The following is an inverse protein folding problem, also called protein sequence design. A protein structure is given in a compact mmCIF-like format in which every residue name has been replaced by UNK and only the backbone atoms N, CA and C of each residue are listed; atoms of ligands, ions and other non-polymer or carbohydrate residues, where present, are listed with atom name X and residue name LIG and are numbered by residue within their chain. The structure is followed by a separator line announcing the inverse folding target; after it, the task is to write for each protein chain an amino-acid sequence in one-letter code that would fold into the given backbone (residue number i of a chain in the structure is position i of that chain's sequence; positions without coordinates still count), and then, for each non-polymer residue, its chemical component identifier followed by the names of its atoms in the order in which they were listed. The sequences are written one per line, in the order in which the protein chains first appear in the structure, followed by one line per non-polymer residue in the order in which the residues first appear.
data_IF_782239164722
#
_entry.id   IF_782239164722
#
_cell.length_a   1.000
_cell.length_b   1.000
_cell.length_c   1.000
_cell.angle_alpha   90.00
_cell.angle_beta   90.00
_cell.angle_gamma   90.00
#
_symmetry.space_group_name_H-M   'P 1'
#
loop_
_entity.id
_entity.type
_entity.pdbx_description
1 polymer ?
#
# COMPACT_ATOMS: atom_id res chain seq x y z
N UNK A 1 -45.33 -30.77 0.99
CA UNK A 1 -44.74 -29.31 1.23
C UNK A 1 -45.90 -28.12 1.49
N UNK A 2 -46.23 -27.69 2.22
CA UNK A 2 -47.45 -26.60 2.67
C UNK A 2 -47.26 -25.39 2.38
N UNK A 3 -48.04 -24.39 2.01
CA UNK A 3 -47.60 -22.91 1.11
C UNK A 3 -46.68 -22.39 1.80
N UNK A 4 -46.41 -22.60 3.45
CA UNK A 4 -46.11 -21.41 4.50
C UNK A 4 -44.17 -22.05 4.07
N UNK A 5 -44.33 -23.44 3.73
CA UNK A 5 -42.65 -23.65 3.97
C UNK A 5 -41.88 -23.36 2.40
N UNK A 6 -42.90 -23.30 1.56
CA UNK A 6 -42.89 -22.89 -0.04
C UNK A 6 -42.61 -21.25 0.11
N UNK A 7 -43.81 -20.66 0.69
CA UNK A 7 -43.34 -19.22 1.22
C UNK A 7 -42.14 -18.78 1.66
N UNK A 8 -41.39 -19.44 2.84
CA UNK A 8 -40.31 -19.56 3.31
C UNK A 8 -39.12 -19.60 2.64
N UNK A 9 -38.83 -20.73 1.83
CA UNK A 9 -37.96 -20.90 0.85
C UNK A 9 -37.55 -19.92 -0.13
N UNK A 10 -38.93 -19.20 -1.29
CA UNK A 10 -38.76 -18.86 -1.96
C UNK A 10 -38.24 -17.50 -1.18
N UNK A 11 -38.80 -16.78 -0.06
CA UNK A 11 -38.15 -15.65 0.76
C UNK A 11 -36.63 -15.66 0.53
N UNK A 12 -36.42 -17.17 1.26
CA UNK A 12 -34.71 -17.44 1.51
C UNK A 12 -33.90 -17.43 0.24
N UNK A 13 -34.18 -17.70 -1.10
CA UNK A 13 -33.83 -17.82 -2.36
C UNK A 13 -33.71 -16.28 -2.46
N UNK A 14 -34.57 -15.33 -2.03
CA UNK A 14 -34.87 -13.75 -2.87
C UNK A 14 -33.50 -13.40 -2.04
N UNK A 15 -33.68 -13.40 -1.03
CA UNK A 15 -32.80 -12.58 0.14
C UNK A 15 -31.06 -13.34 -0.53
N UNK A 16 -31.07 -14.22 -0.39
CA UNK A 16 -29.72 -14.96 -1.14
C UNK A 16 -29.39 -14.08 -1.91
N UNK A 17 -30.49 -14.25 -3.09
CA UNK A 17 -29.87 -13.70 -4.28
C UNK A 17 -29.55 -11.99 -4.70
N UNK A 18 -30.28 -11.65 -3.76
CA UNK A 18 -30.02 -9.95 -3.24
C UNK A 18 -29.09 -9.81 -2.72
N UNK A 19 -28.15 -10.14 -1.58
CA UNK A 19 -26.81 -10.64 -1.31
C UNK A 19 -25.98 -10.43 -2.37
N UNK A 20 -26.35 -11.56 -2.82
CA UNK A 20 -25.46 -12.15 -4.35
C UNK A 20 -24.89 -11.30 -5.27
N UNK A 21 -25.84 -10.13 -5.73
CA UNK A 21 -26.32 -8.89 -6.28
C UNK A 21 -25.36 -7.77 -5.60
N UNK A 22 -25.68 -8.00 -3.91
CA UNK A 22 -24.82 -6.60 -3.15
C UNK A 22 -23.36 -6.55 -3.78
N UNK A 23 -23.12 -8.12 -3.52
CA UNK A 23 -21.57 -8.29 -2.98
C UNK A 23 -21.18 -8.20 -4.18
N UNK A 24 -21.80 -8.79 -5.54
CA UNK A 24 -21.29 -8.79 -6.62
C UNK A 24 -20.50 -7.27 -7.48
N UNK A 25 -21.91 -5.91 -6.94
CA UNK A 25 -22.01 -4.88 -7.34
C UNK A 25 -20.59 -4.19 -6.23
N UNK A 26 -20.38 -4.47 -4.86
CA UNK A 26 -19.53 -4.30 -4.12
C UNK A 26 -18.10 -4.66 -4.77
N UNK A 27 -17.83 -5.79 -4.58
CA UNK A 27 -16.72 -6.18 -5.88
C UNK A 27 -16.01 -5.77 -6.93
N UNK A 28 -17.41 -5.09 -7.53
CA UNK A 28 -17.27 -4.02 -8.99
C UNK A 28 -16.67 -2.56 -8.48
N UNK A 29 -16.80 -2.26 -7.14
CA UNK A 29 -16.65 -0.77 -6.74
C UNK A 29 -15.00 -0.89 -6.26
N UNK A 30 -14.83 -2.13 -5.48
CA UNK A 30 -13.40 -1.92 -4.50
C UNK A 30 -12.42 -2.18 -5.55
N UNK A 31 -11.19 -0.94 -5.48
CA UNK A 31 -9.87 -1.36 -6.25
C UNK A 31 -9.03 -2.39 -5.58
N UNK A 32 -9.18 -2.80 -4.37
CA UNK A 32 -8.25 -3.84 -3.79
C UNK A 32 -9.03 -5.27 -4.06
N UNK A 33 -10.36 -5.46 -4.63
CA UNK A 33 -10.71 -7.13 -4.81
C UNK A 33 -10.32 -6.87 -6.51
N UNK A 34 -10.62 -6.02 -7.05
CA UNK A 34 -9.91 -6.07 -8.81
C UNK A 34 -8.37 -6.67 -8.80
N UNK A 35 -7.52 -5.85 -7.75
CA UNK A 35 -6.62 -5.72 -8.12
C UNK A 35 -6.11 -7.20 -7.51
N UNK A 36 -6.71 -8.13 -6.48
CA UNK A 36 -5.94 -9.20 -6.49
C UNK A 36 -6.23 -10.49 -6.95
N UNK A 37 -5.61 -11.17 -7.31
CA UNK A 37 -5.57 -12.77 -8.08
C UNK A 37 -6.59 -13.36 -7.87
N UNK A 38 -7.41 -14.10 -8.90
CA UNK A 38 -9.17 -14.54 -8.44
C UNK A 38 -8.60 -15.81 -7.72
N UNK A 39 -7.49 -16.36 -7.79
CA UNK A 39 -7.12 -17.61 -6.76
C UNK A 39 -6.85 -17.43 -5.12
N UNK A 40 -5.94 -16.14 -5.05
CA UNK A 40 -5.96 -15.39 -3.72
C UNK A 40 -7.25 -14.68 -2.80
N UNK A 41 -7.87 -14.62 -4.02
CA UNK A 41 -9.67 -13.93 -3.42
C UNK A 41 -10.60 -15.37 -3.21
N UNK A 42 -10.53 -16.57 -3.88
CA UNK A 42 -11.08 -17.44 -3.17
C UNK A 42 -10.22 -18.01 -1.89
N UNK A 43 -9.41 -17.76 -1.81
CA UNK A 43 -8.20 -18.27 -0.15
C UNK A 43 -9.00 -17.43 0.94
N UNK A 44 -9.69 -16.34 1.05
CA UNK A 44 -10.17 -15.33 1.56
C UNK A 44 -11.22 -15.81 2.28
N UNK A 45 -11.52 -16.76 3.13
CA UNK A 45 -12.78 -17.59 3.54
C UNK A 45 -14.10 -17.32 3.85
N UNK A 46 -13.86 -15.52 4.17
CA UNK A 46 -15.17 -14.63 3.71
C UNK A 46 -15.72 -13.80 2.78
N UNK A 47 -16.12 -14.17 1.81
CA UNK A 47 -16.68 -13.56 0.39
C UNK A 47 -16.55 -11.55 1.10
N UNK A 48 -16.07 -11.50 3.08
CA UNK A 48 -16.39 -9.54 2.68
C UNK A 48 -15.08 -9.57 3.34
N UNK A 49 -13.89 -10.72 3.25
CA UNK A 49 -12.45 -10.42 4.16
C UNK A 49 -11.90 -9.37 3.21
N UNK A 50 -12.17 -9.28 1.99
CA UNK A 50 -11.08 -8.37 0.78
C UNK A 50 -12.13 -6.87 1.59
N UNK A 51 -13.25 -6.56 1.31
CA UNK A 51 -13.89 -5.35 1.93
C UNK A 51 -13.38 -4.80 3.20
N UNK A 52 -13.24 -5.95 3.52
CA UNK A 52 -12.43 -5.71 5.23
C UNK A 52 -11.36 -5.20 5.57
N UNK A 53 -10.63 -6.07 4.67
CA UNK A 53 -9.13 -5.44 4.69
C UNK A 53 -9.32 -4.50 3.99
N UNK A 54 -9.72 -3.85 2.88
CA UNK A 54 -9.47 -2.51 2.08
C UNK A 54 -9.91 -1.18 3.08
N UNK A 55 -10.85 -1.34 3.62
CA UNK A 55 -11.52 -0.97 4.62
C UNK A 55 -10.29 -0.37 6.16
N UNK A 56 -9.48 -1.53 6.54
CA UNK A 56 -8.85 -1.32 7.64
C UNK A 56 -7.37 -0.81 7.16
N UNK A 57 -7.69 -1.54 5.95
CA UNK A 57 -6.28 -0.75 5.40
C UNK A 57 -6.20 0.43 5.36
N UNK A 58 -7.41 1.37 4.30
CA UNK A 58 -7.32 2.68 4.62
C UNK A 58 -7.64 3.25 5.98
N UNK A 59 -8.08 2.77 7.02
CA UNK A 59 -8.38 3.13 8.62
C UNK A 59 -6.78 3.56 8.86
N UNK A 60 -5.71 2.69 8.88
CA UNK A 60 -4.65 2.86 9.06
C UNK A 60 -4.05 3.90 8.56
N UNK A 61 -4.44 4.33 7.17
CA UNK A 61 -3.73 5.43 7.17
C UNK A 61 -4.16 6.64 7.43
N UNK A 62 -5.63 6.91 8.00
CA UNK A 62 -5.93 7.51 8.28
C UNK A 62 -6.08 8.24 9.70
N UNK A 63 -5.60 6.96 10.63
CA UNK A 63 -4.70 7.17 11.84
C UNK A 63 -3.68 7.61 11.81
N UNK A 64 -3.01 6.93 10.85
CA UNK A 64 -1.32 7.35 11.32
C UNK A 64 -1.31 9.20 10.87
N UNK A 65 -2.46 9.47 9.59
CA UNK A 65 -2.12 11.18 9.32
C UNK A 65 -2.87 11.76 10.84
N UNK A 66 -3.97 11.56 11.12
CA UNK A 66 -4.19 12.01 12.63
C UNK A 66 -3.03 11.99 13.72
N UNK A 67 -2.54 11.01 14.02
CA UNK A 67 -1.42 10.70 15.12
C UNK A 67 -0.36 11.77 14.81
N UNK A 68 0.13 11.74 13.59
CA UNK A 68 1.23 12.05 12.97
C UNK A 68 1.25 13.52 12.92
N UNK A 69 -0.10 14.38 12.57
CA UNK A 69 -0.37 15.71 12.51
C UNK A 69 -0.59 16.35 14.23
N UNK A 70 -0.73 15.01 15.11
CA UNK A 70 -1.45 15.67 16.17
C UNK A 70 -0.34 16.09 16.91
N UNK A 71 0.93 15.39 16.93
CA UNK A 71 2.36 16.02 18.01
C UNK A 71 2.39 17.78 17.05
N UNK A 72 2.12 17.97 16.34
CA UNK A 72 3.01 19.48 15.58
C UNK A 72 1.51 20.33 14.99
N UNK A 73 0.47 19.82 14.99
CA UNK A 73 -0.54 20.73 14.30
C UNK A 73 -2.03 20.46 15.35
N UNK A 74 -2.11 19.85 16.62
CA UNK A 74 -3.52 19.79 17.03
C UNK A 74 -4.38 18.96 16.24
N UNK A 75 -4.02 18.09 15.40
CA UNK A 75 -4.63 17.30 14.27
C UNK A 75 -5.11 17.94 13.08
N UNK A 76 -4.84 18.91 13.05
CA UNK A 76 -5.07 20.32 12.09
C UNK A 76 -4.20 19.66 10.73
N UNK A 77 -4.61 19.42 9.15
CA UNK A 77 -3.59 19.09 8.42
C UNK A 77 -2.81 20.70 8.34
N UNK A 78 -1.29 20.25 8.15
CA UNK A 78 -0.01 21.27 8.03
C UNK A 78 -0.39 22.01 7.06
N UNK A 79 0.19 23.39 6.42
CA UNK A 79 -0.26 24.32 5.30
C UNK A 79 0.95 23.72 4.36
N UNK A 80 0.63 24.32 3.06
CA UNK A 80 2.13 24.23 1.85
C UNK A 80 3.11 24.76 2.72
N UNK A 81 3.55 25.86 3.42
CA UNK A 81 4.55 26.59 3.96
C UNK A 81 5.06 25.55 5.00
N UNK A 82 4.00 25.26 6.21
CA UNK A 82 4.53 24.31 7.20
C UNK A 82 5.75 23.39 6.41
N UNK A 83 4.61 22.28 5.95
CA UNK A 83 5.14 21.08 4.69
C UNK A 83 6.52 21.49 3.85
N UNK A 84 7.21 22.67 3.76
CA UNK A 84 8.08 23.40 2.49
C UNK A 84 9.41 23.56 3.82
N UNK A 85 8.79 23.61 4.88
CA UNK A 85 9.76 24.33 6.01
C UNK A 85 11.13 22.85 5.77
N UNK A 86 12.40 23.40 6.67
CA UNK A 86 13.27 22.99 6.06
C UNK A 86 13.79 22.72 7.91
N UNK A 87 13.37 21.43 8.25
CA UNK A 87 13.42 20.99 9.82
C UNK A 87 15.02 20.33 10.20
N UNK A 88 15.60 19.76 9.16
CA UNK A 88 17.13 19.68 9.81
C UNK A 88 17.93 19.44 8.23
N UNK A 89 18.93 19.11 8.18
CA UNK A 89 20.14 18.44 7.43
C UNK A 89 20.20 16.57 7.72
N UNK A 90 20.20 15.89 6.48
CA UNK A 90 20.81 14.55 6.63
C UNK A 90 21.56 14.64 6.97
N UNK A 91 22.84 13.53 7.00
CA UNK A 91 23.77 12.56 7.21
C UNK A 91 24.89 13.88 6.15
N UNK A 92 24.59 13.51 4.99
CA UNK A 92 25.22 14.03 3.54
C UNK A 92 24.66 15.52 3.46
N UNK A 93 23.98 16.16 3.96
CA UNK A 93 23.89 17.55 3.97
C UNK A 93 22.50 17.94 3.17
N UNK A 94 21.51 16.86 2.96
CA UNK A 94 20.51 17.56 2.13
C UNK A 94 19.85 17.81 2.94
N UNK A 95 18.68 18.83 2.57
CA UNK A 95 17.66 19.55 3.24
C UNK A 95 16.93 18.47 3.41
N UNK A 96 15.98 18.39 5.02
CA UNK A 96 15.10 17.69 5.55
C UNK A 96 13.32 18.45 5.74
N UNK A 97 12.84 18.27 4.15
CA UNK A 97 11.29 18.68 4.81
C UNK A 97 10.43 18.55 5.75
N UNK A 98 9.87 19.57 6.22
CA UNK A 98 8.86 18.87 7.16
C UNK A 98 7.19 17.55 6.50
N UNK A 99 7.63 18.17 5.56
CA UNK A 99 6.54 17.10 4.41
C UNK A 99 7.30 15.86 4.59
N UNK A 100 8.87 15.59 4.67
CA UNK A 100 9.54 14.70 4.28
C UNK A 100 9.57 13.67 5.74
N UNK A 101 9.75 14.56 6.72
CA UNK A 101 9.71 14.26 8.49
C UNK A 101 8.42 13.67 8.89
N UNK A 102 7.38 14.16 8.48
CA UNK A 102 6.28 14.02 8.95
C UNK A 102 5.79 11.83 7.98
N UNK A 103 5.91 12.38 7.40
CA UNK A 103 6.21 11.32 6.06
C UNK A 103 6.36 10.10 6.39
N UNK A 104 7.70 10.17 7.07
CA UNK A 104 8.53 8.67 7.59
C UNK A 104 7.61 8.69 8.82
N UNK A 105 6.99 9.63 9.75
CA UNK A 105 6.97 9.43 10.75
C UNK A 105 5.42 8.67 10.92
N UNK A 106 4.62 8.54 9.88
CA UNK A 106 3.26 8.44 9.05
C UNK A 106 3.51 6.89 8.77
N UNK A 107 4.22 6.80 7.56
CA UNK A 107 4.75 5.56 7.26
C UNK A 107 4.77 4.75 8.36
N UNK A 108 5.69 5.06 9.75
CA UNK A 108 5.93 3.89 10.78
C UNK A 108 4.44 3.73 11.14
N UNK A 109 3.73 4.47 11.75
CA UNK A 109 2.17 4.55 12.27
C UNK A 109 1.34 3.45 11.45
N UNK A 110 1.63 3.91 10.10
CA UNK A 110 0.62 2.91 9.10
C UNK A 110 1.28 1.65 9.16
N UNK A 111 1.94 1.42 9.07
CA UNK A 111 2.80 -0.18 8.94
C UNK A 111 2.88 -1.20 9.82
N UNK A 112 2.73 -0.10 11.13
CA UNK A 112 2.24 -1.04 12.63
C UNK A 112 0.89 -1.44 12.45
N UNK A 113 -0.04 -0.65 12.18
CA UNK A 113 -1.55 -0.85 11.83
C UNK A 113 -1.81 -2.20 11.01
N UNK A 114 -1.28 -1.97 9.57
CA UNK A 114 -1.30 -3.10 8.44
C UNK A 114 -0.75 -3.86 8.85
N UNK A 115 0.33 -4.13 9.48
CA UNK A 115 0.62 -5.68 9.88
C UNK A 115 -0.34 -5.86 11.08
N UNK A 116 -1.39 -5.26 11.97
CA UNK A 116 -2.02 -6.37 12.49
C UNK A 116 -2.73 -6.63 11.85
N UNK A 117 -3.54 -6.00 10.78
CA UNK A 117 -4.83 -6.01 10.08
C UNK A 117 -4.43 -7.34 8.90
N UNK A 118 -3.23 -7.50 8.53
CA UNK A 118 -2.56 -8.16 7.33
C UNK A 118 -2.54 -9.80 8.29
N UNK A 119 -2.32 -9.77 9.25
CA UNK A 119 -2.18 -11.05 10.09
C UNK A 119 -2.82 -11.92 10.19
N UNK A 120 -4.20 -11.00 10.30
CA UNK A 120 -6.05 -11.33 10.21
C UNK A 120 -6.51 -12.10 9.66
N UNK A 121 -6.13 -11.18 8.37
CA UNK A 121 -7.24 -10.84 6.80
C UNK A 121 -6.34 -11.15 5.75
N UNK A 122 -5.01 -11.59 5.62
CA UNK A 122 -4.73 -11.61 4.40
C UNK A 122 -4.02 -13.44 4.56
N UNK A 123 -4.25 -13.94 3.49
CA UNK A 123 -4.55 -15.38 4.01
C UNK A 123 -2.78 -15.77 3.62
N UNK A 124 -2.38 -15.19 2.89
CA UNK A 124 -0.52 -15.67 2.31
C UNK A 124 0.41 -14.61 3.47
N UNK A 125 1.80 -15.51 2.93
CA UNK A 125 3.01 -14.42 3.69
C UNK A 125 2.56 -13.00 3.04
N UNK A 126 3.07 -12.04 3.59
CA UNK A 126 3.43 -10.70 3.31
C UNK A 126 4.95 -10.54 3.54
N UNK A 127 5.04 -8.82 2.85
CA UNK A 127 6.79 -8.47 3.25
C UNK A 127 6.49 -7.27 3.51
N UNK A 128 6.59 -6.79 4.63
CA UNK A 128 6.78 -5.16 5.01
C UNK A 128 7.91 -4.54 4.64
N UNK A 129 7.93 -3.44 4.01
CA UNK A 129 9.02 -2.82 3.62
C UNK A 129 10.58 -3.55 2.87
N UNK A 130 10.02 -4.49 2.41
CA UNK A 130 11.37 -5.56 2.21
C UNK A 130 12.02 -4.95 0.94
N UNK A 131 13.25 -4.35 1.08
CA UNK A 131 13.83 -3.99 -0.53
C UNK A 131 14.38 -5.01 -1.03
N UNK A 132 14.36 -4.52 -2.53
CA UNK A 132 14.54 -5.54 -3.63
C UNK A 132 15.98 -4.55 -4.34
N UNK A 133 16.52 -5.31 -5.21
CA UNK A 133 17.38 -4.82 -6.33
C UNK A 133 17.04 -5.30 -7.53
N UNK A 134 16.62 -4.78 -9.02
CA UNK A 134 15.64 -5.09 -9.98
C UNK A 134 16.55 -4.93 -10.80
N UNK A 135 16.25 -5.77 -11.67
CA UNK A 135 18.06 -5.76 -13.10
C UNK A 135 17.46 -5.94 -14.48
N UNK A 136 16.52 -4.51 -14.94
CA UNK A 136 15.76 -4.75 -16.11
C UNK A 136 15.93 -5.45 -17.00
N UNK A 137 16.76 -5.41 -17.71
CA UNK A 137 17.93 -5.87 -18.75
C UNK A 137 17.48 -7.54 -18.68
N UNK A 138 18.32 -8.01 -17.59
CA UNK A 138 17.82 -9.30 -17.11
C UNK A 138 16.94 -9.79 -16.50
N UNK A 139 15.42 -8.82 -16.19
CA UNK A 139 14.63 -9.73 -16.17
C UNK A 139 14.40 -10.40 -14.19
N UNK A 140 15.73 -10.30 -13.31
CA UNK A 140 15.93 -11.00 -12.71
C UNK A 140 15.67 -10.01 -11.39
N UNK A 141 15.55 -10.39 -10.09
CA UNK A 141 14.76 -9.77 -9.04
C UNK A 141 15.66 -10.15 -7.79
N UNK A 142 16.26 -9.53 -6.73
CA UNK A 142 16.51 -10.77 -5.59
C UNK A 142 16.39 -9.53 -4.17
N UNK A 143 16.59 -9.92 -3.00
CA UNK A 143 16.25 -9.75 -1.84
C UNK A 143 17.48 -8.83 -1.67
N UNK A 144 17.11 -7.91 -1.06
CA UNK A 144 18.53 -6.72 0.05
C UNK A 144 17.52 -7.39 1.94
N UNK A 145 18.57 -8.12 2.04
CA UNK A 145 18.39 -8.48 3.29
C UNK A 145 18.58 -7.23 4.45
N UNK A 146 17.22 -7.10 5.32
CA UNK A 146 17.81 -6.24 6.23
C UNK A 146 19.28 -6.21 6.97
N UNK A 147 20.01 -6.88 7.05
CA UNK A 147 20.85 -6.64 8.02
C UNK A 147 22.28 -5.92 6.94
N UNK A 148 22.03 -6.46 5.45
CA UNK A 148 22.48 -5.35 4.24
C UNK A 148 22.45 -4.42 4.07
N UNK A 149 20.84 -3.78 4.36
CA UNK A 149 20.18 -2.63 4.02
C UNK A 149 20.69 -1.48 5.20
N UNK A 150 20.72 -2.33 6.34
CA UNK A 150 21.03 -1.43 7.86
C UNK A 150 22.46 -1.08 7.79
N UNK A 151 23.32 -2.42 7.17
CA UNK A 151 25.01 -1.93 6.87
C UNK A 151 25.26 -0.77 5.58
N UNK A 152 24.22 -0.98 4.93
CA UNK A 152 24.52 0.00 3.73
C UNK A 152 24.24 1.39 4.19
N UNK A 153 23.20 1.82 5.04
CA UNK A 153 22.81 2.86 5.68
C UNK A 153 24.03 3.54 6.38
N UNK A 154 24.37 2.70 7.69
CA UNK A 154 25.65 2.80 8.47
C UNK A 154 26.49 3.20 7.99
N UNK A 155 27.21 2.40 6.67
CA UNK A 155 28.61 3.09 5.96
C UNK A 155 28.41 4.60 5.74
N UNK A 156 27.03 4.93 4.89
CA UNK A 156 26.68 6.53 5.03
C UNK A 156 26.79 6.71 3.33
N UNK A 157 25.79 7.76 2.51
CA UNK A 157 25.29 8.27 1.53
C UNK A 157 25.47 6.86 0.18
N UNK A 158 24.59 6.27 0.47
CA UNK A 158 23.68 5.27 -0.39
C UNK A 158 23.80 4.89 -1.70
N UNK A 159 24.79 5.10 -2.11
CA UNK A 159 24.49 4.92 -3.45
C UNK A 159 24.81 3.39 -3.87
N UNK A 160 25.13 2.32 -3.25
CA UNK A 160 24.92 1.17 -3.43
C UNK A 160 23.38 0.39 -2.98
N UNK A 161 22.27 2.03 -2.44
CA UNK A 161 21.42 1.39 -2.49
C UNK A 161 20.48 2.36 -3.59
N UNK A 162 21.06 3.19 -4.55
CA UNK A 162 20.51 3.58 -5.97
C UNK A 162 19.83 2.60 -6.42
N UNK A 163 18.59 2.81 -7.38
CA UNK A 163 17.93 2.24 -7.91
C UNK A 163 17.43 0.65 -7.15
N UNK A 164 17.64 0.90 -5.99
CA UNK A 164 16.56 -0.44 -5.05
C UNK A 164 15.64 -0.21 -4.83
N UNK A 165 14.58 -1.19 -5.34
CA UNK A 165 12.89 -1.01 -4.52
C UNK A 165 12.79 -1.27 -2.93
N UNK A 166 12.02 -0.20 -2.65
CA UNK A 166 11.13 -1.09 -1.22
C UNK A 166 9.81 -0.46 -1.15
N UNK A 167 9.17 -1.31 -1.73
CA UNK A 167 7.24 -0.62 -1.25
C UNK A 167 7.12 -1.07 0.21
N UNK A 168 6.03 -0.02 0.27
CA UNK A 168 5.66 -0.44 2.30
C UNK A 168 5.41 -1.56 2.23
N UNK A 169 4.36 -2.32 1.50
CA UNK A 169 3.59 -4.00 1.88
C UNK A 169 3.75 -4.51 -0.09
N UNK A 170 4.57 -5.81 0.26
CA UNK A 170 4.28 -6.86 -0.71
C UNK A 170 3.32 -7.51 -0.02
N UNK A 171 2.37 -8.21 -0.78
CA UNK A 171 1.07 -9.21 -0.58
C UNK A 171 1.31 -10.33 -1.62
N UNK A 172 1.43 -11.71 -1.07
CA UNK A 172 2.32 -12.23 -1.93
C UNK A 172 1.29 -13.50 -2.03
N UNK A 173 1.04 -14.37 -2.96
CA UNK A 173 -0.37 -15.22 -3.46
C UNK A 173 0.33 -16.59 -2.76
N UNK A 174 1.25 -17.30 -3.00
CA UNK A 174 1.89 -18.34 -2.23
C UNK A 174 3.41 -18.19 -1.87
N UNK A 175 4.29 -19.06 -1.84
CA UNK A 175 5.80 -18.84 -0.84
C UNK A 175 6.93 -18.17 -1.85
N UNK A 176 6.43 -17.79 -3.01
CA UNK A 176 7.28 -16.89 -3.81
C UNK A 176 7.50 -15.64 -3.44
N UNK A 177 8.41 -15.11 -2.43
CA UNK A 177 8.52 -14.28 -2.10
C UNK A 177 9.23 -12.93 -3.05
N UNK A 178 9.35 -13.02 -3.95
CA UNK A 178 9.73 -12.42 -5.04
C UNK A 178 8.82 -12.42 -6.45
N UNK A 179 7.52 -12.83 -6.03
CA UNK A 179 6.32 -12.22 -7.05
C UNK A 179 4.97 -11.70 -5.85
N UNK A 180 4.62 -10.79 -6.28
CA UNK A 180 3.59 -10.04 -5.61
C UNK A 180 2.47 -10.45 -6.32
N UNK A 181 0.97 -10.66 -5.59
CA UNK A 181 -0.60 -10.47 -6.07
C UNK A 181 -0.98 -9.49 -5.81
N UNK A 182 -0.21 -8.71 -4.72
CA UNK A 182 -0.69 -7.04 -5.03
C UNK A 182 0.57 -5.78 -4.01
N UNK A 183 1.06 -5.14 -4.53
CA UNK A 183 2.03 -4.48 -4.32
C UNK A 183 1.16 -3.20 -3.45
N UNK A 184 1.42 -2.76 -2.41
CA UNK A 184 0.84 -1.44 -1.51
C UNK A 184 1.54 -0.60 -0.89
N UNK A 185 1.75 0.68 -1.40
CA UNK A 185 2.46 1.52 -1.05
C UNK A 185 1.53 3.06 -0.32
N UNK A 186 1.72 3.60 1.05
CA UNK A 186 0.95 4.58 1.59
C UNK A 186 1.19 5.97 1.04
N UNK A 187 0.31 6.93 0.95
CA UNK A 187 1.35 7.91 0.36
C UNK A 187 0.32 9.05 1.63
N UNK A 188 1.11 9.67 2.12
CA UNK A 188 0.41 11.21 3.32
C UNK A 188 0.93 12.21 2.45
N UNK A 189 0.45 12.83 1.47
CA UNK A 189 0.60 14.19 0.72
C UNK A 189 0.38 14.94 1.91
N UNK A 190 1.77 15.99 1.50
CA UNK A 190 1.76 17.68 2.49
C UNK A 190 1.17 18.47 1.56
N UNK A 191 0.30 19.62 1.71
CA UNK A 191 -0.63 19.44 2.74
C UNK A 191 -2.04 18.24 1.79
N UNK A 192 -2.95 18.11 2.83
CA UNK A 192 -3.66 17.30 2.14
C UNK A 192 -4.87 17.22 1.61
N UNK A 193 -4.32 18.99 0.77
CA UNK A 193 -4.60 19.07 -0.70
C UNK A 193 -4.13 18.62 -1.87
N UNK A 194 -3.08 18.12 -1.58
CA UNK A 194 -2.17 17.37 -2.70
C UNK A 194 -3.02 16.23 -3.03
N UNK A 195 -2.97 15.41 -4.46
CA UNK A 195 -2.96 14.37 -4.82
C UNK A 195 -2.28 13.51 -3.98
N UNK A 196 -2.17 11.78 -3.79
CA UNK A 196 -1.58 10.91 -3.42
C UNK A 196 -1.19 10.57 -5.00
N UNK A 197 0.04 11.06 -5.58
CA UNK A 197 0.51 10.01 -6.48
C UNK A 197 2.26 9.20 -6.54
N UNK A 198 2.28 8.75 -6.98
CA UNK A 198 3.40 7.65 -7.97
C UNK A 198 4.33 8.56 -8.22
N UNK A 199 6.00 8.46 -7.65
CA UNK A 199 6.73 8.87 -7.96
C UNK A 199 7.39 8.61 -8.83
N UNK A 200 7.27 10.11 -10.05
CA UNK A 200 7.99 9.79 -11.52
C UNK A 200 9.65 10.00 -11.29
N UNK A 201 10.26 9.05 -12.14
CA UNK A 201 11.76 9.22 -11.74
C UNK A 201 12.29 10.36 -12.86
N UNK A 202 12.91 11.11 -12.74
CA UNK A 202 13.67 12.28 -13.32
C UNK A 202 14.59 11.67 -13.70
N UNK A 203 15.47 12.75 -14.55
CA UNK A 203 17.10 12.46 -14.85
C UNK A 203 17.71 12.00 -14.04
N UNK A 204 18.85 11.41 -14.72
CA UNK A 204 19.86 10.46 -13.67
C UNK A 204 19.52 9.36 -13.05
N UNK A 205 17.95 9.16 -12.75
CA UNK A 205 17.70 7.95 -11.85
C UNK A 205 18.03 6.77 -12.72
N UNK A 206 18.52 5.74 -12.50
CA UNK A 206 18.52 4.05 -12.73
C UNK A 206 17.60 4.03 -13.70
N UNK A 207 16.13 4.45 -13.73
CA UNK A 207 14.71 4.06 -13.74
C UNK A 207 14.00 5.33 -14.62
N UNK A 208 15.03 6.19 -15.09
CA UNK A 208 14.17 7.64 -16.00
C UNK A 208 13.13 7.39 -16.53
N UNK A 209 12.13 8.08 -16.81
CA UNK A 209 11.23 8.15 -17.44
C UNK A 209 10.16 7.13 -16.92
N UNK A 210 10.43 6.33 -15.71
CA UNK A 210 9.51 5.89 -15.18
C UNK A 210 9.02 5.88 -14.19
N UNK A 211 7.22 5.61 -13.50
CA UNK A 211 6.90 5.76 -12.23
C UNK A 211 7.44 4.57 -11.32
N UNK A 212 6.90 4.98 -10.00
CA UNK A 212 7.15 3.77 -9.14
C UNK A 212 6.29 2.75 -9.25
N UNK A 213 4.82 2.82 -9.51
CA UNK A 213 4.23 2.38 -10.10
C UNK A 213 4.35 0.82 -11.05
N UNK A 214 4.79 1.84 -12.28
CA UNK A 214 5.36 0.69 -13.59
C UNK A 214 6.66 -0.11 -13.13
N UNK A 215 7.45 0.40 -12.08
CA UNK A 215 9.10 -0.65 -11.27
C UNK A 215 8.38 -1.74 -10.40
N UNK A 216 7.23 -0.85 -9.67
CA UNK A 216 6.64 -2.62 -8.72
C UNK A 216 5.63 -3.43 -10.27
N UNK A 217 5.22 -2.79 -10.67
CA UNK A 217 4.60 -3.92 -11.52
C UNK A 217 5.58 -4.75 -12.35
N UNK A 218 6.52 -4.23 -13.16
CA UNK A 218 7.38 -4.79 -13.89
C UNK A 218 8.31 -5.61 -12.91
N UNK A 219 8.93 -5.47 -11.55
CA UNK A 219 9.60 -6.09 -11.00
C UNK A 219 9.24 -7.46 -10.17
N UNK A 220 7.85 -6.75 -9.51
CA UNK A 220 7.67 -7.87 -8.60
C UNK A 220 6.21 -8.47 -9.40
N UNK A 221 5.54 -8.22 -10.73
CA UNK A 221 4.53 -8.71 -11.39
C UNK A 221 3.45 -8.24 -11.16
N UNK A 222 2.28 -8.83 -9.69
CA UNK A 222 0.72 -7.95 -9.88
C UNK A 222 0.77 -6.79 -9.50
N UNK A 223 -0.64 -6.43 -9.55
CA UNK A 223 -0.89 -4.79 -9.78
C UNK A 223 -0.13 -4.10 -8.26
N UNK A 224 0.07 -2.39 -8.34
CA UNK A 224 0.28 -1.83 -7.17
C UNK A 224 -0.55 -0.66 -7.30
N UNK A 225 -1.40 -0.79 -6.04
CA UNK A 225 -1.58 0.55 -5.65
C UNK A 225 -1.39 1.29 -4.32
N UNK A 226 -2.02 2.66 -4.54
CA UNK A 226 -1.73 3.49 -3.86
C UNK A 226 -2.71 3.70 -2.61
N UNK A 227 -2.33 3.81 -1.01
CA UNK A 227 -3.11 4.05 0.07
C UNK A 227 -3.16 5.62 0.88
N UNK A 228 -4.20 6.37 0.80
CA UNK A 228 -4.05 7.51 1.14
C UNK A 228 -4.89 7.74 2.24
N UNK A 229 -5.01 8.53 3.30
CA UNK A 229 -5.65 9.00 4.12
C UNK A 229 -7.45 9.56 3.70
N UNK A 230 -6.93 10.46 2.79
CA UNK A 230 -8.41 11.08 1.97
C UNK A 230 -9.25 10.29 0.87
N UNK A 231 -8.33 9.76 0.39
CA UNK A 231 -8.91 9.16 -0.58
C UNK A 231 -8.98 7.35 -0.90
N UNK A 232 -8.71 6.94 0.36
CA UNK A 232 -8.40 5.70 0.63
C UNK A 232 -7.49 4.52 -0.15
N UNK A 233 -7.55 3.18 -0.96
CA UNK A 233 -7.37 2.52 -1.80
C UNK A 233 -7.52 2.95 -3.23
N UNK A 234 -6.41 3.50 -3.99
CA UNK A 234 -6.87 3.32 -5.46
C UNK A 234 -6.11 3.10 -6.56
N UNK A 235 -6.29 3.12 -7.49
CA UNK A 235 -5.74 3.04 -8.92
C UNK A 235 -5.43 4.04 -9.43
N UNK A 236 -4.04 5.10 -9.12
CA UNK A 236 -3.73 6.17 -9.64
C UNK A 236 -2.62 5.59 -11.09
N UNK A 237 -3.76 6.28 -11.72
CA UNK A 237 -2.38 5.68 -13.43
C UNK A 237 -1.92 6.77 -13.33
N UNK A 238 -0.33 6.18 -13.74
CA UNK A 238 1.28 6.64 -13.62
C UNK A 238 1.27 8.21 -14.37
#
# INVERSE_FOLDING_TARGET
MDSETAGKARHAAYVAEQSSARAATQAMASPLVKAIPPAVLALMQQDHDADVLEKQLAACAVQAERLGNARYFENRPPTRQECAEVVEKDRCGKPVTRAMQLGKQKHVLALQCAEAVLKELWPAPFSIEQRYRYYPNARFLETISREKEARLIAEGCTEELRGTLKPDIVLHGDRDLLKSALTLDFKFPCPDTNLPNWTQYGPGSPYEGMSQKTLYQEALGGQALLISPRYGIREVKP
#
